data_IF_946054525474
#
_entry.id   IF_946054525474
#
_cell.length_a   1.000
_cell.length_b   1.000
_cell.length_c   1.000
_cell.angle_alpha   90.00
_cell.angle_beta   90.00
_cell.angle_gamma   90.00
#
_symmetry.space_group_name_H-M   'P 1'
#
loop_
_entity.id
_entity.type
_entity.pdbx_description
1 polymer ?
#
# COMPACT_ATOMS: atom_id res chain seq x y z
N UNK A 1 -1.79 -0.87 -20.68
CA UNK A 1 -0.67 -0.29 -20.29
C UNK A 1 -0.24 -0.49 -18.74
N UNK A 2 -1.13 -0.17 -17.97
CA UNK A 2 -0.73 -0.08 -16.49
C UNK A 2 -0.43 -1.39 -15.83
N UNK A 3 -1.10 -2.81 -16.27
CA UNK A 3 -0.01 -3.79 -16.41
C UNK A 3 1.06 -4.01 -16.26
N UNK A 4 1.50 -3.77 -17.79
CA UNK A 4 2.87 -3.83 -18.63
C UNK A 4 3.87 -2.77 -17.69
N UNK A 5 3.32 -1.88 -17.44
CA UNK A 5 4.24 -1.20 -16.09
C UNK A 5 4.45 -1.51 -14.84
N UNK A 6 3.58 -2.11 -14.60
CA UNK A 6 4.08 -2.97 -12.97
C UNK A 6 4.99 -4.21 -12.70
N UNK A 7 4.85 -5.14 -14.17
CA UNK A 7 5.55 -5.95 -14.55
C UNK A 7 6.86 -5.97 -15.24
N UNK A 8 7.30 -4.79 -15.59
CA UNK A 8 8.44 -4.32 -15.77
C UNK A 8 9.33 -3.57 -15.35
N UNK A 9 8.79 -3.03 -14.04
CA UNK A 9 9.26 -2.10 -13.36
C UNK A 9 11.09 -2.33 -12.76
N UNK A 10 11.25 -3.12 -13.15
CA UNK A 10 12.41 -3.55 -12.52
C UNK A 10 13.49 -3.90 -13.62
N UNK A 11 13.18 -3.90 -14.99
CA UNK A 11 13.89 -3.99 -16.33
C UNK A 11 14.58 -2.62 -16.30
N UNK A 12 16.43 -2.98 -17.07
CA UNK A 12 16.94 -1.74 -17.13
C UNK A 12 16.38 -1.43 -18.28
N UNK A 13 16.45 -0.05 -18.84
CA UNK A 13 16.54 0.80 -19.67
C UNK A 13 17.59 1.79 -20.22
N UNK A 14 18.62 1.85 -21.08
CA UNK A 14 19.63 2.89 -21.42
C UNK A 14 18.91 4.26 -21.41
N UNK A 15 17.64 4.64 -22.59
CA UNK A 15 17.01 5.80 -22.37
C UNK A 15 16.16 5.60 -21.00
N UNK A 16 15.65 6.75 -20.40
CA UNK A 16 14.52 6.34 -19.13
C UNK A 16 13.36 6.39 -19.94
N UNK A 17 13.16 7.12 -21.36
CA UNK A 17 11.70 7.06 -21.89
C UNK A 17 11.32 5.52 -22.56
N UNK A 18 12.40 4.70 -22.84
CA UNK A 18 11.93 3.69 -23.28
C UNK A 18 11.24 2.60 -22.32
N UNK A 19 11.45 3.30 -20.85
CA UNK A 19 10.34 2.54 -20.01
C UNK A 19 8.80 2.19 -20.55
N UNK A 20 8.85 3.13 -21.03
CA UNK A 20 7.16 3.64 -21.85
C UNK A 20 7.20 3.32 -22.72
N UNK A 21 8.13 3.54 -24.03
CA UNK A 21 7.72 3.19 -25.46
C UNK A 21 8.19 2.22 -25.91
N UNK A 22 8.91 1.48 -25.17
CA UNK A 22 9.18 -0.01 -25.27
C UNK A 22 7.89 -0.43 -25.04
N UNK A 23 7.17 -0.87 -24.02
CA UNK A 23 5.73 -0.97 -24.14
C UNK A 23 4.52 -0.60 -24.99
N UNK A 24 4.98 0.63 -25.16
CA UNK A 24 3.47 1.10 -25.67
C UNK A 24 3.21 0.51 -27.48
N UNK A 25 4.47 -0.63 -27.86
CA UNK A 25 4.50 -1.06 -29.05
C UNK A 25 4.11 -2.72 -29.11
N UNK A 26 3.96 -2.89 -27.85
CA UNK A 26 3.00 -3.95 -27.20
C UNK A 26 1.37 -3.98 -26.97
N UNK A 27 0.96 -2.74 -27.13
CA UNK A 27 -0.20 -2.91 -27.52
C UNK A 27 -0.92 -2.67 -28.59
N UNK A 28 -2.24 -2.65 -28.68
CA UNK A 28 -2.69 -2.99 -29.96
C UNK A 28 -2.70 -1.90 -30.80
N UNK A 29 -2.45 -2.05 -32.07
CA UNK A 29 -3.04 -0.87 -32.73
C UNK A 29 -3.71 0.47 -32.69
N UNK A 30 -5.29 -0.45 -32.33
CA UNK A 30 -6.23 0.59 -32.64
C UNK A 30 -6.25 0.91 -30.71
N UNK A 31 -5.89 1.40 -30.07
CA UNK A 31 -5.09 1.73 -28.54
C UNK A 31 -4.56 3.10 -28.86
N UNK A 32 -6.00 3.70 -27.99
CA UNK A 32 -5.35 4.98 -27.64
C UNK A 32 -4.30 5.63 -27.54
N UNK A 33 -4.11 4.86 -26.05
CA UNK A 33 -2.21 5.18 -25.81
C UNK A 33 -0.89 4.74 -26.52
N UNK A 34 -1.03 4.24 -27.76
CA UNK A 34 -0.47 3.79 -28.45
C UNK A 34 -0.26 4.91 -29.45
N UNK A 35 -1.60 5.41 -29.75
CA UNK A 35 -1.66 6.96 -30.70
C UNK A 35 -1.35 7.88 -30.08
N UNK A 36 -1.58 8.59 -28.72
CA UNK A 36 -1.18 9.59 -27.94
C UNK A 36 0.35 9.21 -27.11
N UNK A 37 0.83 8.93 -27.20
CA UNK A 37 2.31 8.20 -26.67
C UNK A 37 3.18 7.93 -27.81
N UNK A 38 3.26 8.10 -29.09
CA UNK A 38 4.05 7.37 -30.53
C UNK A 38 5.66 8.32 -29.93
N UNK A 39 6.83 7.42 -29.93
CA UNK A 39 8.16 7.60 -29.47
C UNK A 39 7.96 9.02 -29.79
N UNK A 40 8.49 9.97 -28.49
CA UNK A 40 9.47 10.86 -29.29
C UNK A 40 10.79 11.56 -28.65
N UNK A 41 11.85 10.96 -28.62
CA UNK A 41 12.91 11.28 -28.03
C UNK A 41 13.08 13.14 -27.70
N UNK A 42 12.70 13.59 -28.53
CA UNK A 42 13.00 15.35 -28.53
C UNK A 42 12.04 15.74 -27.10
N UNK A 43 11.23 14.91 -26.35
CA UNK A 43 10.53 15.41 -25.23
C UNK A 43 11.25 14.95 -24.13
N UNK A 44 11.49 16.12 -23.07
CA UNK A 44 12.37 15.49 -21.83
C UNK A 44 11.67 14.65 -21.19
N UNK A 45 12.08 13.91 -20.04
CA UNK A 45 11.35 12.17 -19.68
C UNK A 45 10.54 12.91 -18.73
N UNK A 46 10.67 14.46 -18.08
CA UNK A 46 9.98 14.43 -16.87
C UNK A 46 8.40 15.12 -17.75
N UNK A 47 8.42 15.36 -18.58
CA UNK A 47 7.49 15.69 -19.49
C UNK A 47 6.96 14.64 -20.15
N UNK A 48 7.04 13.60 -20.17
CA UNK A 48 6.57 11.97 -20.85
C UNK A 48 6.17 11.46 -19.50
N UNK A 49 6.38 11.68 -18.53
CA UNK A 49 5.76 10.94 -17.32
C UNK A 49 4.80 11.36 -16.52
N UNK A 50 4.55 12.83 -16.50
CA UNK A 50 3.52 13.79 -16.50
C UNK A 50 2.56 13.57 -17.57
N UNK A 51 2.79 13.02 -18.65
CA UNK A 51 1.48 13.11 -19.93
C UNK A 51 1.21 11.70 -19.75
N UNK A 52 2.01 10.74 -19.41
CA UNK A 52 1.83 9.10 -19.16
C UNK A 52 0.51 8.85 -17.69
N UNK A 53 1.11 10.04 -16.60
CA UNK A 53 0.26 9.76 -15.70
C UNK A 53 -1.34 10.76 -14.98
N UNK A 54 -1.19 11.51 -16.19
CA UNK A 54 -2.20 12.28 -16.67
C UNK A 54 -3.38 11.57 -17.04
N UNK A 55 -2.55 11.32 -18.14
CA UNK A 55 -3.71 9.97 -19.08
C UNK A 55 -4.45 8.72 -18.35
N UNK A 56 -4.14 8.62 -16.82
CA UNK A 56 -4.35 7.41 -15.78
C UNK A 56 -5.46 7.88 -15.21
N UNK A 57 -5.23 8.91 -14.59
CA UNK A 57 -5.48 9.82 -14.06
C UNK A 57 -7.43 10.30 -14.62
N UNK A 58 -6.84 10.67 -15.73
CA UNK A 58 -8.17 11.47 -16.53
C UNK A 58 -8.64 10.41 -17.04
N UNK A 59 -8.26 8.97 -17.29
CA UNK A 59 -9.13 7.96 -18.11
C UNK A 59 -9.59 6.97 -16.67
N UNK A 60 -9.05 7.12 -15.53
CA UNK A 60 -9.72 6.04 -14.69
C UNK A 60 -10.92 6.72 -13.68
N UNK A 61 -9.83 8.09 -13.50
CA UNK A 61 -10.82 8.72 -12.16
C UNK A 61 -9.76 8.28 -10.74
N UNK A 62 -9.51 7.28 -10.71
CA UNK A 62 -8.70 6.22 -9.59
C UNK A 62 -7.41 7.41 -9.63
N UNK A 63 -6.80 6.97 -7.91
CA UNK A 63 -5.71 8.02 -7.86
C UNK A 63 -4.16 6.88 -7.94
N UNK A 64 -4.83 5.78 -8.00
CA UNK A 64 -3.81 4.61 -7.63
C UNK A 64 -2.34 4.99 -8.45
N UNK A 65 -2.25 5.43 -9.93
CA UNK A 65 -1.02 5.90 -10.02
C UNK A 65 -0.30 6.56 -9.24
N UNK A 66 -0.39 7.67 -8.54
CA UNK A 66 0.41 8.64 -7.38
C UNK A 66 0.79 7.75 -6.24
N UNK A 67 0.43 6.60 -6.40
CA UNK A 67 1.08 5.67 -5.09
C UNK A 67 1.76 4.82 -5.56
N UNK A 68 1.94 4.45 -7.29
CA UNK A 68 2.39 3.28 -7.95
C UNK A 68 3.84 2.76 -7.72
N UNK A 69 4.40 4.51 -7.57
CA UNK A 69 6.16 4.25 -7.53
C UNK A 69 6.24 5.34 -6.10
N UNK A 70 6.56 4.53 -4.80
CA UNK A 70 6.68 4.75 -3.80
C UNK A 70 8.17 5.95 -3.60
N UNK A 71 8.30 7.01 -3.28
CA UNK A 71 9.88 7.03 -3.09
C UNK A 71 10.90 5.99 -2.37
N UNK A 72 11.80 6.05 -2.53
CA UNK A 72 12.78 5.11 -2.08
C UNK A 72 12.75 5.55 -0.69
N UNK A 73 13.33 5.23 0.32
CA UNK A 73 13.53 5.84 1.69
C UNK A 73 14.45 6.82 1.84
N UNK A 74 14.61 7.84 2.22
CA UNK A 74 15.79 8.99 2.52
C UNK A 74 17.08 8.32 2.56
N UNK A 75 16.99 7.90 3.44
CA UNK A 75 18.06 6.57 3.92
C UNK A 75 18.90 6.12 2.23
N UNK A 76 18.44 5.44 1.33
CA UNK A 76 18.40 4.78 0.07
C UNK A 76 18.76 5.62 -0.83
N UNK A 77 18.39 6.66 -1.09
CA UNK A 77 18.11 8.13 -1.94
C UNK A 77 19.44 8.44 -2.53
N UNK A 78 20.56 8.14 -1.92
CA UNK A 78 22.04 8.21 -1.96
C UNK A 78 22.20 7.49 -2.94
N UNK A 79 21.98 6.41 -3.28
CA UNK A 79 22.04 5.39 -4.69
C UNK A 79 21.36 5.71 -5.73
N UNK A 80 20.12 6.75 -5.66
CA UNK A 80 19.75 6.66 -6.71
C UNK A 80 19.33 8.47 -7.17
N UNK A 81 20.60 9.11 -6.94
CA UNK A 81 20.94 10.41 -7.29
C UNK A 81 21.32 11.17 -8.92
N UNK A 82 21.56 9.75 -9.51
CA UNK A 82 21.76 10.08 -10.87
C UNK A 82 20.83 9.90 -11.73
N UNK A 83 19.49 10.14 -11.31
CA UNK A 83 18.30 10.13 -12.15
C UNK A 83 17.41 10.92 -11.71
N UNK A 84 17.42 11.60 -10.63
CA UNK A 84 16.52 12.64 -10.09
C UNK A 84 15.95 13.55 -11.02
N UNK A 85 14.71 12.80 -11.61
CA UNK A 85 13.96 14.07 -11.85
C UNK A 85 12.88 15.02 -11.08
N UNK A 86 13.11 16.08 -11.85
CA UNK A 86 12.12 17.10 -11.04
C UNK A 86 11.03 16.79 -10.95
N UNK A 87 10.36 15.85 -10.70
CA UNK A 87 8.57 15.19 -10.76
C UNK A 87 7.79 15.95 -9.52
N UNK A 88 6.88 16.14 -10.56
CA UNK A 88 5.44 16.30 -9.07
C UNK A 88 5.62 15.31 -8.30
N UNK A 89 5.25 15.15 -7.09
CA UNK A 89 5.01 14.15 -6.41
C UNK A 89 4.06 12.96 -6.66
N UNK A 90 2.91 13.58 -7.50
CA UNK A 90 1.86 12.44 -7.78
C UNK A 90 2.30 11.92 -9.00
N UNK A 91 3.38 11.89 -9.86
CA UNK A 91 4.00 11.44 -10.97
C UNK A 91 5.31 10.39 -10.60
N UNK A 92 4.50 9.04 -11.00
CA UNK A 92 5.44 7.92 -10.40
C UNK A 92 6.95 8.43 -11.37
N UNK A 93 8.50 7.92 -10.80
CA UNK A 93 9.46 7.87 -11.54
C UNK A 93 9.99 6.72 -11.76
N UNK A 94 9.63 6.18 -13.00
CA UNK A 94 9.17 4.75 -13.48
C UNK A 94 11.10 4.80 -13.89
N UNK A 95 12.40 5.55 -13.74
CA UNK A 95 13.31 5.54 -13.45
C UNK A 95 14.37 4.31 -12.41
N UNK A 96 13.50 4.61 -11.39
CA UNK A 96 13.95 4.11 -10.01
C UNK A 96 13.52 2.45 -10.12
N UNK A 97 14.52 1.65 -9.91
CA UNK A 97 14.21 0.21 -10.05
C UNK A 97 13.67 0.22 -8.30
N UNK A 98 12.54 -0.65 -8.33
CA UNK A 98 11.79 -1.07 -7.54
C UNK A 98 12.43 -1.94 -6.23
N UNK A 99 13.41 -1.29 -5.29
CA UNK A 99 14.17 -1.90 -4.34
C UNK A 99 13.08 -2.12 -2.92
N UNK A 100 11.76 -1.32 -3.54
CA UNK A 100 10.68 -1.21 -2.14
C UNK A 100 9.52 -1.65 -2.88
N UNK A 101 9.48 -3.18 -3.14
CA UNK A 101 7.98 -3.63 -3.42
C UNK A 101 7.42 -4.14 -2.88
N UNK A 102 6.87 -3.91 -1.53
CA UNK A 102 6.43 -3.73 -0.66
C UNK A 102 5.62 -2.88 0.37
N UNK A 103 5.25 -2.24 -0.23
CA UNK A 103 4.57 -1.20 0.38
C UNK A 103 3.07 -1.25 -0.25
N UNK A 104 2.57 -2.44 -0.41
CA UNK A 104 1.23 -2.59 -1.14
C UNK A 104 0.21 -2.57 -0.14
N UNK A 105 0.16 -1.76 0.62
CA UNK A 105 -1.51 -1.17 1.09
C UNK A 105 -2.51 -1.23 0.25
N UNK A 106 -2.09 -0.04 -0.83
CA UNK A 106 -3.31 -0.34 -1.92
C UNK A 106 -2.94 -1.17 -2.90
N UNK A 107 -3.90 -2.09 -3.39
CA UNK A 107 -3.22 -3.41 -4.30
C UNK A 107 -4.34 -2.77 -5.52
N UNK A 108 -2.89 -1.94 -6.21
CA UNK A 108 -3.78 -1.36 -7.38
C UNK A 108 -3.87 -2.02 -8.92
N UNK A 109 -4.21 -1.60 -10.13
CA UNK A 109 -3.92 -2.10 -11.20
C UNK A 109 -2.50 -2.10 -11.53
N UNK A 110 -1.21 -1.01 -11.02
CA UNK A 110 0.00 -0.92 -10.92
C UNK A 110 0.88 -2.04 -10.21
N UNK A 111 -0.04 -3.40 -9.30
CA UNK A 111 0.44 -3.97 -8.57
C UNK A 111 0.60 -5.56 -9.44
N UNK A 112 2.20 -6.05 -9.37
CA UNK A 112 2.49 -7.45 -10.56
C UNK A 112 1.48 -8.35 -9.87
N UNK A 113 1.07 -8.07 -8.36
CA UNK A 113 -0.11 -9.07 -7.90
C UNK A 113 -1.41 -8.83 -9.06
N UNK A 114 -1.92 -8.20 -9.04
CA UNK A 114 -2.88 -7.97 -9.51
C UNK A 114 -3.25 -8.05 -11.58
N UNK A 115 -1.84 -8.00 -11.83
CA UNK A 115 -1.41 -8.76 -12.99
C UNK A 115 -1.37 -9.99 -13.26
N UNK A 116 -1.27 -10.72 -12.42
CA UNK A 116 -0.96 -11.75 -12.59
C UNK A 116 -1.77 -12.97 -11.51
N UNK A 117 -3.18 -11.91 -10.93
CA UNK A 117 -4.11 -12.78 -10.29
C UNK A 117 -4.70 -14.03 -11.03
N UNK A 118 -5.17 -12.87 -12.76
CA UNK A 118 -6.24 -14.10 -13.39
C UNK A 118 -5.60 -15.36 -13.71
N UNK A 119 -4.13 -15.33 -13.81
CA UNK A 119 -3.27 -16.12 -14.74
C UNK A 119 -3.65 -17.67 -13.72
N UNK A 120 -3.41 -17.15 -12.52
CA UNK A 120 -3.09 -18.23 -11.32
C UNK A 120 -4.62 -18.89 -11.15
N UNK A 121 -5.15 -17.83 -11.48
CA UNK A 121 -6.87 -18.71 -11.23
C UNK A 121 -7.46 -19.30 -12.34
N UNK A 122 -7.03 -18.74 -13.50
CA UNK A 122 -7.38 -20.05 -14.75
C UNK A 122 -6.77 -20.99 -14.68
N UNK A 123 -5.83 -21.15 -14.04
CA UNK A 123 -5.22 -22.26 -14.02
C UNK A 123 -5.90 -23.55 -13.22
N UNK A 124 -6.62 -23.14 -12.11
CA UNK A 124 -7.48 -23.85 -11.10
C UNK A 124 -8.60 -24.26 -12.15
N UNK A 125 -9.55 -23.87 -12.53
CA UNK A 125 -10.51 -23.66 -13.46
C UNK A 125 -10.65 -24.80 -14.56
N UNK A 126 -8.99 -25.06 -14.92
CA UNK A 126 -8.76 -25.97 -16.10
C UNK A 126 -8.54 -27.59 -15.49
N UNK A 127 -8.79 -27.87 -14.01
CA UNK A 127 -8.32 -29.07 -13.51
C UNK A 127 -9.17 -29.81 -13.59
N UNK A 128 -10.90 -28.77 -12.94
CA UNK A 128 -11.94 -29.31 -12.37
C UNK A 128 -13.06 -29.85 -14.15
N UNK A 129 -12.38 -30.33 -14.79
CA UNK A 129 -13.04 -30.55 -16.42
C UNK A 129 -13.81 -32.14 -16.36
N UNK A 130 -13.03 -33.15 -15.38
CA UNK A 130 -13.26 -34.29 -14.67
C UNK A 130 -14.01 -34.44 -12.96
N UNK A 131 -15.24 -33.37 -13.33
CA UNK A 131 -16.25 -34.16 -12.23
C UNK A 131 -17.20 -33.77 -12.84
N UNK A 132 -18.77 -34.37 -12.67
CA UNK A 132 -20.19 -34.25 -13.04
C UNK A 132 -20.52 -33.90 -12.07
N UNK A 133 -21.72 -32.77 -12.64
CA UNK A 133 -22.05 -31.54 -11.60
C UNK A 133 -23.72 -32.13 -10.63
N UNK A 134 -23.29 -31.50 -9.26
CA UNK A 134 -23.99 -31.32 -8.73
C UNK A 134 -23.96 -30.00 -8.12
N UNK A 135 -25.11 -29.25 -7.86
CA UNK A 135 -25.64 -28.15 -7.76
C UNK A 135 -24.37 -27.22 -6.11
N UNK A 136 -24.00 -26.00 -6.91
CA UNK A 136 -24.76 -25.05 -5.73
C UNK A 136 -24.72 -23.61 -5.94
N UNK A 137 -25.59 -22.57 -6.17
CA UNK A 137 -25.74 -21.61 -6.84
C UNK A 137 -24.81 -20.77 -5.37
N UNK A 138 -23.42 -20.51 -5.59
CA UNK A 138 -23.57 -18.67 -5.18
C UNK A 138 -23.08 -18.69 -6.26
N UNK A 139 -23.23 -17.20 -6.21
CA UNK A 139 -22.93 -15.97 -7.12
C UNK A 139 -21.23 -15.94 -7.02
N UNK A 140 -20.77 -16.26 -8.36
CA UNK A 140 -19.29 -15.41 -8.16
C UNK A 140 -19.13 -13.92 -8.18
N UNK A 141 -18.60 -13.73 -6.99
CA UNK A 141 -17.91 -12.22 -6.66
C UNK A 141 -17.33 -11.99 -8.10
N UNK A 142 -17.87 -10.93 -8.53
CA UNK A 142 -17.27 -9.75 -10.24
C UNK A 142 -15.67 -10.34 -9.65
N UNK A 143 -15.27 -10.42 -11.13
CA UNK A 143 -13.90 -10.43 -11.28
C UNK A 143 -12.97 -8.49 -11.32
N UNK A 144 -14.06 -8.16 -10.15
CA UNK A 144 -13.10 -6.53 -10.04
C UNK A 144 -12.29 -6.42 -8.31
N UNK A 145 -10.88 -5.90 -8.89
CA UNK A 145 -10.13 -6.44 -7.16
C UNK A 145 -9.91 -7.01 -6.72
N UNK A 146 -9.19 -8.11 -7.27
CA UNK A 146 -8.75 -9.01 -6.26
C UNK A 146 -7.85 -8.60 -5.78
N UNK A 147 -8.19 -8.92 -3.91
CA UNK A 147 -7.47 -8.76 -2.93
C UNK A 147 -7.12 -6.77 -2.14
N UNK A 148 -7.45 -6.00 -2.74
CA UNK A 148 -8.42 -4.64 -2.16
C UNK A 148 -9.81 -5.35 -1.57
N UNK A 149 -9.25 -4.53 -0.45
CA UNK A 149 -9.96 -5.07 0.81
C UNK A 149 -10.87 -4.00 2.08
N UNK A 150 -10.34 -2.59 1.68
CA UNK A 150 -10.37 -1.29 1.81
C UNK A 150 -10.76 -0.59 1.02
N UNK A 151 -12.22 0.84 1.73
CA UNK A 151 -12.83 1.76 1.35
C UNK A 151 -12.86 3.13 2.05
N UNK A 152 -11.48 3.63 1.87
CA UNK A 152 -11.74 4.63 2.95
C UNK A 152 -12.08 5.69 2.42
N UNK A 153 -12.32 6.07 1.34
CA UNK A 153 -13.08 7.43 0.79
C UNK A 153 -14.37 7.10 0.36
N UNK A 154 -15.19 5.99 0.45
CA UNK A 154 -16.25 5.25 -0.47
C UNK A 154 -16.34 5.15 -1.89
N UNK A 155 -15.63 5.83 -2.08
CA UNK A 155 -15.12 5.80 -3.53
C UNK A 155 -14.07 6.06 -4.49
N UNK A 156 -14.39 4.39 -5.03
CA UNK A 156 -13.22 3.92 -5.69
C UNK A 156 -12.66 4.35 -6.85
N UNK A 157 -13.50 5.80 -7.30
CA UNK A 157 -13.38 6.68 -8.73
C UNK A 157 -13.58 7.87 -8.04
N UNK A 158 -13.22 8.86 -8.22
CA UNK A 158 -13.37 10.20 -7.76
C UNK A 158 -14.75 10.59 -8.49
N UNK A 159 -15.61 11.12 -7.49
CA UNK A 159 -17.22 11.34 -8.13
C UNK A 159 -16.80 13.15 -8.68
N UNK A 160 -15.69 13.53 -8.47
CA UNK A 160 -15.35 14.34 -9.08
C UNK A 160 -14.22 14.86 -10.07
N UNK A 161 -14.30 15.41 -11.11
CA UNK A 161 -13.22 15.58 -12.35
C UNK A 161 -11.65 16.34 -11.26
N UNK A 162 -11.05 15.62 -12.12
CA UNK A 162 -9.40 15.71 -11.24
C UNK A 162 -8.80 16.10 -12.33
N UNK A 163 -8.43 17.61 -11.67
CA UNK A 163 -8.13 19.32 -11.97
C UNK A 163 -6.42 19.12 -12.19
N UNK A 164 -5.85 19.79 -13.46
CA UNK A 164 -4.11 20.22 -13.49
C UNK A 164 -4.18 21.00 -13.67
N UNK A 165 -3.04 21.58 -13.13
CA UNK A 165 -2.32 23.48 -13.59
C UNK A 165 -1.94 23.17 -15.40
N UNK A 166 -2.02 24.71 -15.45
CA UNK A 166 -1.71 24.48 -17.22
C UNK A 166 -0.44 23.79 -17.73
N UNK A 167 0.67 23.37 -16.80
CA UNK A 167 1.98 23.15 -17.08
C UNK A 167 1.58 21.81 -16.07
N UNK A 168 0.41 21.42 -16.39
CA UNK A 168 0.75 19.97 -15.62
C UNK A 168 1.67 19.51 -14.26
N UNK A 169 1.91 20.71 -13.47
CA UNK A 169 2.98 20.28 -12.55
C UNK A 169 1.98 20.33 -10.80
N UNK A 170 0.83 20.61 -11.30
CA UNK A 170 0.14 20.58 -9.92
C UNK A 170 -1.13 19.25 -10.02
N UNK A 171 -1.87 18.29 -9.74
CA UNK A 171 -2.58 17.52 -9.87
C UNK A 171 -4.04 18.12 -8.24
N UNK A 172 -4.80 18.69 -8.73
CA UNK A 172 -5.87 18.93 -8.10
C UNK A 172 -6.58 17.63 -7.53
N UNK A 173 -7.10 17.91 -6.32
CA UNK A 173 -7.60 16.37 -5.73
C UNK A 173 -8.81 16.91 -4.64
N UNK A 174 -9.83 16.14 -4.30
CA UNK A 174 -10.96 16.37 -3.44
C UNK A 174 -10.66 15.48 -2.20
N UNK A 175 -10.49 15.50 -0.35
CA UNK A 175 -10.73 14.62 -0.28
C UNK A 175 -10.88 15.39 1.03
N UNK A 176 -10.78 14.67 2.63
CA UNK A 176 -11.45 15.26 4.14
C UNK A 176 -10.44 14.87 4.73
N UNK A 177 -9.90 15.72 5.68
CA UNK A 177 -8.60 16.18 6.52
C UNK A 177 -8.62 15.21 7.10
N UNK A 178 -8.10 13.87 8.02
CA UNK A 178 -8.04 13.13 8.91
C UNK A 178 -7.37 13.56 10.14
N UNK A 179 -6.01 13.31 10.22
CA UNK A 179 -5.42 14.23 11.43
C UNK A 179 -3.96 14.13 11.20
N UNK A 180 -3.30 14.48 12.20
CA UNK A 180 -1.72 14.83 12.00
C UNK A 180 -0.74 14.13 12.77
N UNK A 181 -0.01 13.42 12.09
CA UNK A 181 0.83 12.82 12.92
C UNK A 181 2.09 13.56 13.59
N UNK A 182 1.71 12.70 15.14
CA UNK A 182 2.83 13.54 16.19
C UNK A 182 3.54 12.23 16.34
N UNK A 183 3.59 11.10 16.36
CA UNK A 183 4.97 10.48 16.76
C UNK A 183 5.30 9.43 15.94
N UNK A 184 6.55 9.04 15.27
CA UNK A 184 6.60 8.21 14.26
C UNK A 184 7.77 6.99 14.64
N UNK A 185 7.59 6.08 14.49
CA UNK A 185 8.62 4.97 14.69
C UNK A 185 9.57 4.45 13.83
N UNK A 186 11.35 3.70 14.61
CA UNK A 186 11.97 3.10 13.42
C UNK A 186 11.02 2.18 12.07
N UNK A 187 11.25 2.24 11.04
CA UNK A 187 11.29 1.43 10.06
C UNK A 187 11.38 -0.13 10.60
N UNK A 188 10.84 -0.98 10.04
CA UNK A 188 10.96 -2.29 10.46
C UNK A 188 11.40 -2.69 9.22
N UNK A 189 12.37 -2.17 8.65
CA UNK A 189 13.36 -2.69 7.26
C UNK A 189 14.18 -3.89 7.89
N UNK A 190 13.48 -5.10 6.93
CA UNK A 190 14.35 -6.18 7.59
C UNK A 190 15.41 -6.74 6.07
N UNK A 191 15.82 -5.82 5.30
CA UNK A 191 16.89 -5.64 4.63
C UNK A 191 17.76 -4.91 5.23
N UNK A 192 18.13 -4.04 5.61
CA UNK A 192 18.97 -3.54 6.31
C UNK A 192 19.21 -3.91 7.62
N UNK A 193 18.16 -4.62 8.65
CA UNK A 193 18.70 -5.53 10.27
C UNK A 193 18.94 -6.87 9.80
N UNK A 194 18.93 -7.36 8.33
CA UNK A 194 20.04 -8.07 7.91
C UNK A 194 21.47 -7.70 7.52
N UNK A 195 21.45 -6.87 6.67
CA UNK A 195 23.13 -6.54 6.65
C UNK A 195 23.46 -5.58 7.80
N UNK A 196 23.11 -5.05 8.69
CA UNK A 196 23.68 -4.59 9.54
C UNK A 196 24.05 -6.02 10.64
N UNK A 197 23.70 -7.30 10.41
CA UNK A 197 23.90 -8.44 10.99
C UNK A 197 25.00 -9.76 10.50
N UNK A 198 25.35 -8.94 9.21
CA UNK A 198 26.29 -9.91 8.57
C UNK A 198 27.13 -9.34 8.78
N UNK A 199 28.07 -10.39 8.93
CA UNK A 199 29.37 -10.39 9.26
C UNK A 199 30.15 -9.88 8.08
N UNK A 200 30.93 -9.22 7.45
CA UNK A 200 31.90 -9.36 6.27
C UNK A 200 32.97 -10.59 6.10
N UNK A 201 33.30 -9.98 6.99
CA UNK A 201 34.81 -11.29 7.91
C UNK A 201 34.56 -12.70 7.49
N UNK A 202 33.82 -12.83 7.94
CA UNK A 202 33.37 -14.52 8.09
C UNK A 202 32.28 -14.86 7.24
N UNK A 203 31.86 -14.07 6.68
CA UNK A 203 30.20 -14.26 5.57
C UNK A 203 29.22 -15.13 6.53
N UNK A 204 29.09 -14.99 8.00
CA UNK A 204 28.30 -15.35 9.18
C UNK A 204 27.23 -14.17 8.72
N UNK A 205 26.12 -14.93 8.78
CA UNK A 205 24.59 -13.85 9.66
C UNK A 205 24.38 -14.36 10.88
N UNK A 206 24.42 -13.20 11.82
CA UNK A 206 24.29 -13.13 13.20
C UNK A 206 22.39 -13.06 13.39
N UNK A 207 21.78 -14.47 13.63
CA UNK A 207 20.32 -14.77 13.41
C UNK A 207 20.18 -14.01 14.73
N UNK A 208 20.72 -14.33 15.99
CA UNK A 208 20.39 -13.99 16.87
C UNK A 208 19.93 -12.29 17.37
N UNK A 209 21.19 -11.03 16.90
CA UNK A 209 21.44 -9.67 16.78
C UNK A 209 20.11 -9.70 15.77
N UNK A 210 19.93 -9.98 14.91
CA UNK A 210 19.14 -9.46 13.72
C UNK A 210 17.84 -9.88 14.71
N UNK A 211 17.34 -11.15 14.97
CA UNK A 211 15.80 -11.13 15.99
C UNK A 211 16.06 -10.34 17.06
N UNK A 212 17.08 -9.87 17.72
CA UNK A 212 17.12 -8.22 18.36
C UNK A 212 16.91 -7.31 18.37
N UNK A 213 17.26 -7.18 17.25
CA UNK A 213 16.84 -5.27 16.42
C UNK A 213 15.90 -5.04 15.94
N UNK A 214 14.89 -6.40 15.38
CA UNK A 214 13.71 -6.53 15.06
C UNK A 214 12.53 -6.48 16.33
N UNK A 215 12.87 -7.12 17.13
CA UNK A 215 11.99 -6.92 18.67
C UNK A 215 11.78 -6.03 19.02
N UNK A 216 13.36 -5.39 19.03
CA UNK A 216 13.42 -3.82 19.66
C UNK A 216 12.55 -2.67 18.91
N UNK A 217 12.23 -2.73 17.36
CA UNK A 217 11.36 -1.96 16.78
C UNK A 217 10.10 -2.35 16.93
N UNK A 218 9.60 -3.64 17.06
CA UNK A 218 8.48 -3.70 17.92
C UNK A 218 7.93 -3.17 19.20
N UNK A 219 8.88 -3.72 19.64
CA UNK A 219 9.12 -2.67 21.12
C UNK A 219 8.41 -1.38 21.17
N UNK A 220 9.23 -0.56 20.66
CA UNK A 220 9.06 0.48 20.41
C UNK A 220 7.99 0.61 20.03
N UNK A 221 7.67 0.41 19.00
CA UNK A 221 6.14 0.57 18.60
C UNK A 221 5.03 0.18 19.37
N UNK A 222 5.19 -0.69 20.14
CA UNK A 222 4.05 -0.81 21.54
C UNK A 222 4.10 0.81 22.48
N UNK A 223 4.89 1.20 22.66
CA UNK A 223 5.25 2.36 23.69
C UNK A 223 4.75 3.60 22.87
N UNK A 224 4.97 3.46 21.49
CA UNK A 224 4.27 4.32 21.13
C UNK A 224 2.76 4.27 20.66
N UNK A 225 1.91 3.27 20.18
CA UNK A 225 1.21 2.94 20.56
C UNK A 225 0.20 3.64 21.88
N UNK A 226 0.85 3.33 23.39
CA UNK A 226 0.30 3.60 24.29
C UNK A 226 -0.59 2.76 24.72
N UNK A 227 -0.16 1.03 24.49
CA UNK A 227 -0.93 -0.23 24.64
C UNK A 227 -1.82 0.05 26.37
N UNK A 228 -1.06 0.66 27.26
CA UNK A 228 -1.49 0.30 28.22
C UNK A 228 -2.17 1.81 28.54
N UNK A 229 -3.13 2.54 27.61
CA UNK A 229 -4.15 3.52 28.17
C UNK A 229 -5.28 3.05 28.07
N UNK A 230 -6.09 3.20 28.76
CA UNK A 230 -7.47 2.92 29.23
C UNK A 230 -8.82 3.44 28.34
N UNK A 231 -8.04 4.36 27.89
CA UNK A 231 -8.82 4.90 26.85
C UNK A 231 -9.91 4.71 25.72
N UNK A 232 -10.52 4.95 25.12
CA UNK A 232 -11.45 4.18 23.88
C UNK A 232 -10.64 4.11 22.74
N UNK A 233 -10.04 3.30 22.09
CA UNK A 233 -9.75 3.70 21.07
C UNK A 233 -10.63 4.53 19.81
N UNK A 234 -10.35 5.61 19.09
CA UNK A 234 -11.14 6.50 18.07
C UNK A 234 -11.15 5.70 16.94
N UNK A 235 -12.72 5.84 16.37
CA UNK A 235 -12.90 5.16 15.12
C UNK A 235 -13.08 3.36 15.23
N UNK A 236 -12.84 3.26 16.64
CA UNK A 236 -13.20 1.29 16.43
C UNK A 236 -13.74 1.20 17.68
N UNK A 237 -14.66 -0.10 18.16
CA UNK A 237 -15.05 -0.54 19.25
C UNK A 237 -13.73 -1.06 19.63
N UNK A 238 -12.72 -1.73 18.51
CA UNK A 238 -11.29 -2.22 19.06
C UNK A 238 -10.63 -1.95 20.44
N UNK A 239 -10.30 -2.70 21.16
CA UNK A 239 -9.08 -2.19 22.21
C UNK A 239 -8.32 -1.72 21.46
N UNK A 240 -7.33 -0.34 21.87
CA UNK A 240 -5.91 -0.05 21.40
C UNK A 240 -5.18 -1.22 21.44
N UNK A 241 -4.90 -2.22 22.06
CA UNK A 241 -4.21 -3.41 22.09
C UNK A 241 -4.37 -3.89 20.59
N UNK A 242 -6.06 -4.49 20.53
CA UNK A 242 -6.45 -5.08 19.45
C UNK A 242 -5.89 -4.18 18.36
N UNK A 243 -5.90 -3.10 18.11
CA UNK A 243 -5.99 -2.25 17.01
C UNK A 243 -4.41 -2.28 16.91
N UNK A 244 -3.41 -2.34 17.75
CA UNK A 244 -2.49 -2.48 17.38
C UNK A 244 -1.88 -3.72 16.59
N UNK A 245 -2.36 -5.11 16.95
CA UNK A 245 -1.93 -5.99 16.33
C UNK A 245 -2.70 -6.32 15.06
N UNK A 246 -3.61 -6.06 14.81
CA UNK A 246 -4.82 -5.23 13.69
C UNK A 246 -3.80 -4.29 12.64
N UNK A 247 -3.16 -3.57 13.28
CA UNK A 247 -2.49 -2.82 12.22
C UNK A 247 -1.14 -3.11 11.90
N UNK A 248 -0.23 -4.35 12.14
CA UNK A 248 0.81 -5.12 12.33
C UNK A 248 0.37 -5.96 11.08
N UNK A 249 -0.95 -6.54 11.21
CA UNK A 249 -1.35 -7.45 10.11
C UNK A 249 -1.66 -6.39 8.82
N UNK A 250 -2.12 -5.52 9.10
CA UNK A 250 -2.68 -4.66 8.27
C UNK A 250 -4.18 -4.85 8.17
N UNK A 251 -4.84 -5.84 9.08
CA UNK A 251 -5.90 -5.92 9.33
C UNK A 251 -6.53 -6.89 8.05
N UNK A 252 -5.70 -7.62 7.51
CA UNK A 252 -5.39 -8.25 6.65
C UNK A 252 -5.05 -9.88 7.00
N UNK A 253 -5.47 -11.12 6.39
CA UNK A 253 -4.90 -12.36 6.26
C UNK A 253 -5.41 -12.79 4.99
N UNK A 254 -5.00 -13.96 4.62
CA UNK A 254 -4.73 -15.38 3.55
C UNK A 254 -4.98 -16.18 3.72
N UNK A 255 -5.83 -17.11 3.13
CA UNK A 255 -6.40 -18.48 2.96
C UNK A 255 -5.07 -19.41 2.86
N UNK A 256 -4.75 -20.17 3.65
CA UNK A 256 -3.67 -21.37 3.70
C UNK A 256 -4.44 -22.22 2.35
N UNK A 257 -5.81 -22.53 2.32
CA UNK A 257 -6.19 -23.17 0.96
C UNK A 257 -6.34 -22.37 -0.31
N UNK A 258 -6.74 -21.26 0.12
CA UNK A 258 -6.77 -20.33 -1.39
C UNK A 258 -6.15 -19.32 -1.32
N UNK A 259 -4.62 -19.70 -1.46
CA UNK A 259 -3.43 -18.65 -1.67
C UNK A 259 -3.84 -17.80 -2.52
N UNK A 260 -3.61 -16.59 -2.47
CA UNK A 260 -3.66 -15.21 -3.17
C UNK A 260 -5.12 -14.81 -2.84
N UNK A 261 -6.27 -15.28 -1.97
CA UNK A 261 -7.49 -14.45 -1.71
C UNK A 261 -7.14 -13.52 -0.12
N UNK A 262 -7.27 -12.83 -0.39
CA UNK A 262 -6.94 -11.33 0.71
C UNK A 262 -8.25 -11.02 1.26
N UNK A 263 -8.50 -11.56 2.47
CA UNK A 263 -9.26 -10.76 3.29
C UNK A 263 -9.03 -9.90 4.69
N UNK A 264 -10.58 -9.20 5.05
CA UNK A 264 -10.17 -8.56 6.64
C UNK A 264 -10.16 -9.42 7.42
N UNK A 265 -9.55 -9.55 8.63
CA UNK A 265 -9.46 -10.08 10.04
C UNK A 265 -11.13 -9.63 10.05
N UNK A 266 -11.96 -10.84 10.94
CA UNK A 266 -13.06 -10.27 11.14
C UNK A 266 -13.14 -9.49 12.35
N UNK A 267 -14.48 -8.87 12.70
CA UNK A 267 -14.19 -8.32 14.53
C UNK A 267 -14.14 -9.28 14.93
N UNK A 268 -15.02 -10.12 15.35
CA UNK A 268 -14.45 -11.29 16.03
C UNK A 268 -14.10 -12.78 15.76
N UNK A 269 -12.93 -12.75 15.84
CA UNK A 269 -11.89 -13.88 14.80
C UNK A 269 -12.24 -14.89 15.74
N UNK A 270 -12.62 -16.14 15.39
CA UNK A 270 -12.75 -17.66 16.33
C UNK A 270 -11.32 -18.56 16.27
N UNK A 271 -10.87 -19.36 16.71
CA UNK A 271 -9.57 -20.45 16.77
C UNK A 271 -9.71 -21.02 15.20
N UNK A 272 -11.13 -21.39 14.79
CA UNK A 272 -10.91 -21.72 13.53
C UNK A 272 -10.78 -20.80 12.13
N UNK A 273 -11.14 -19.59 12.49
CA UNK A 273 -11.11 -18.50 11.80
C UNK A 273 -9.27 -18.40 11.77
N UNK A 274 -9.09 -18.40 12.77
CA UNK A 274 -7.41 -17.90 12.93
C UNK A 274 -6.13 -19.07 12.45
N UNK A 275 -6.72 -20.65 13.13
CA UNK A 275 -6.27 -21.95 12.51
C UNK A 275 -6.33 -21.81 11.04
N UNK A 276 -7.23 -21.67 11.00
CA UNK A 276 -8.00 -21.76 8.99
C UNK A 276 -6.27 -20.84 7.86
N UNK A 277 -5.98 -19.10 8.85
CA UNK A 277 -6.12 -18.48 7.56
C UNK A 277 -4.91 -17.69 8.33
N UNK A 278 -4.47 -17.50 9.42
CA UNK A 278 -2.96 -16.94 10.51
C UNK A 278 -2.29 -17.92 10.50
N UNK A 279 -2.41 -19.25 11.45
CA UNK A 279 -1.79 -19.75 12.39
C UNK A 279 -1.42 -21.33 11.18
N UNK A 280 -2.22 -21.83 10.72
CA UNK A 280 -2.01 -22.84 10.21
C UNK A 280 -2.25 -24.12 11.30
N UNK A 281 -3.36 -25.26 10.76
CA UNK A 281 -3.76 -26.10 11.77
C UNK A 281 -2.68 -26.30 12.66
N UNK A 282 -3.00 -26.55 14.24
CA UNK A 282 -2.26 -27.03 15.44
C UNK A 282 -1.73 -25.60 15.93
N UNK A 283 -2.21 -25.00 15.52
CA UNK A 283 -1.02 -23.59 16.49
C UNK A 283 -2.36 -22.81 17.23
N UNK A 284 -1.96 -23.00 18.21
CA UNK A 284 -2.69 -21.93 19.51
C UNK A 284 -1.79 -21.09 19.75
N UNK A 285 -2.54 -19.81 19.18
CA UNK A 285 -2.17 -18.01 19.35
C UNK A 285 -3.34 -17.75 19.33
N UNK A 286 -3.28 -16.69 20.58
CA UNK A 286 -4.80 -15.72 20.72
C UNK A 286 -4.46 -14.94 19.81
N UNK A 287 -5.68 -14.09 19.68
CA UNK A 287 -6.13 -13.17 18.80
C UNK A 287 -6.62 -11.98 19.24
N UNK A 288 -6.39 -10.97 20.14
CA UNK A 288 -4.98 -10.26 20.09
C UNK A 288 -3.86 -11.07 21.03
N UNK A 289 -2.49 -11.69 20.90
CA UNK A 289 -1.56 -12.38 21.57
C UNK A 289 -1.75 -12.13 22.84
N UNK A 290 -2.00 -13.42 24.07
CA UNK A 290 -2.38 -13.47 24.74
C UNK A 290 -1.29 -13.32 25.82
N UNK A 291 -0.02 -13.98 26.01
CA UNK A 291 0.89 -14.24 26.09
C UNK A 291 2.16 -13.80 25.43
N UNK A 292 3.61 -13.78 26.43
CA UNK A 292 4.82 -13.04 25.87
C UNK A 292 5.22 -14.36 24.19
N UNK A 293 4.62 -15.71 24.61
CA UNK A 293 4.73 -16.55 23.51
C UNK A 293 3.94 -16.34 21.86
N UNK A 294 2.98 -15.75 22.42
CA UNK A 294 1.83 -15.57 21.52
C UNK A 294 2.05 -14.16 20.32
N UNK A 295 2.63 -13.39 21.84
CA UNK A 295 3.47 -12.25 20.70
C UNK A 295 4.89 -12.47 19.91
N UNK A 296 5.57 -13.26 20.70
CA UNK A 296 6.53 -13.77 19.93
C UNK A 296 6.82 -14.70 18.42
N UNK A 297 5.83 -15.41 18.30
CA UNK A 297 4.77 -16.22 17.44
C UNK A 297 4.18 -15.15 16.73
N UNK A 298 3.85 -14.47 16.42
CA UNK A 298 3.15 -13.48 15.91
C UNK A 298 4.24 -12.64 15.10
N UNK A 299 5.01 -12.30 15.63
CA UNK A 299 6.63 -11.34 15.66
C UNK A 299 7.36 -12.09 13.81
N UNK A 300 7.52 -13.78 15.11
CA UNK A 300 7.82 -14.72 13.75
C UNK A 300 6.74 -14.58 12.69
N UNK A 301 5.92 -14.99 12.31
CA UNK A 301 4.98 -15.11 11.79
C UNK A 301 5.03 -13.68 10.46
N UNK A 302 5.04 -12.96 10.76
CA UNK A 302 5.04 -11.11 9.78
C UNK A 302 6.46 -11.63 9.23
N UNK A 303 7.38 -11.81 10.40
CA UNK A 303 8.67 -11.87 9.51
C UNK A 303 8.91 -12.72 8.58
N UNK A 304 8.50 -13.86 8.90
CA UNK A 304 8.35 -14.97 7.88
C UNK A 304 7.73 -15.20 6.60
N UNK A 305 6.80 -14.25 6.88
CA UNK A 305 5.41 -14.12 5.50
C UNK A 305 6.57 -13.18 5.17
N UNK A 306 6.88 -11.83 5.60
CA UNK A 306 7.78 -10.84 4.79
C UNK A 306 8.87 -11.05 4.22
N UNK A 307 9.91 -12.38 4.48
CA UNK A 307 10.84 -13.22 4.33
C UNK A 307 10.85 -14.21 3.01
N UNK A 308 10.08 -15.36 3.74
CA UNK A 308 9.92 -16.36 2.26
C UNK A 308 8.73 -15.91 1.05
N UNK A 309 8.52 -14.60 0.74
CA UNK A 309 7.97 -14.22 -0.55
C UNK A 309 8.69 -13.26 -0.91
N UNK A 310 9.42 -13.68 -1.94
CA UNK A 310 10.40 -12.91 -3.02
C UNK A 310 9.76 -13.55 -4.23
N UNK A 311 8.59 -14.64 -4.73
CA UNK A 311 8.19 -14.65 -6.01
C UNK A 311 7.52 -14.56 -7.01
N UNK A 312 6.02 -14.19 -6.09
CA UNK A 312 4.89 -14.52 -7.11
C UNK A 312 3.97 -13.04 -7.38
N UNK A 313 4.06 -12.01 -6.26
CA UNK A 313 3.31 -11.06 -6.85
C UNK A 313 3.51 -9.52 -6.42
N UNK A 314 4.61 -9.71 -5.51
CA UNK A 314 5.01 -8.24 -4.70
C UNK A 314 3.70 -7.51 -3.99
N UNK A 315 3.60 -8.54 -3.03
CA UNK A 315 2.89 -7.52 -1.78
C UNK A 315 2.99 -7.73 -0.42
N UNK A 316 3.07 -7.10 0.18
CA UNK A 316 3.38 -6.60 1.70
C UNK A 316 2.08 -6.79 1.94
N UNK A 317 1.48 -7.97 3.06
CA UNK A 317 0.56 -8.44 3.68
C UNK A 317 0.17 -7.37 5.17
N UNK A 318 1.63 -7.31 5.18
CA UNK A 318 1.66 -6.80 6.79
C UNK A 318 2.65 -5.56 6.62
N UNK A 319 3.36 -5.17 7.95
CA UNK A 319 3.67 -3.68 8.13
C UNK A 319 5.00 -3.74 8.17
N UNK A 320 5.70 -5.09 7.61
CA UNK A 320 7.30 -4.88 7.03
C UNK A 320 7.93 -3.69 5.92
N UNK A 321 8.72 -3.14 6.62
CA UNK A 321 9.56 -2.08 5.59
C UNK A 321 8.68 -0.82 5.90
N UNK A 322 7.45 -0.48 6.48
CA UNK A 322 6.71 0.33 6.69
C UNK A 322 7.32 1.19 8.39
N UNK A 323 7.03 2.50 8.30
CA UNK A 323 7.09 2.87 9.35
C UNK A 323 5.90 2.98 10.25
N UNK A 324 6.21 2.75 11.77
CA UNK A 324 4.60 2.75 12.57
C UNK A 324 4.34 4.24 13.28
N UNK A 325 3.70 4.58 13.31
CA UNK A 325 2.92 6.21 13.81
C UNK A 325 1.94 6.02 14.30
N UNK A 326 1.65 7.16 15.28
CA UNK A 326 0.62 7.55 15.96
C UNK A 326 0.03 8.93 16.00
N UNK A 327 -0.98 9.21 15.62
CA UNK A 327 -1.47 10.85 15.34
C UNK A 327 -1.80 11.41 16.54
N UNK A 328 -2.46 12.89 16.56
CA UNK A 328 -2.40 14.32 17.63
C UNK A 328 -3.80 13.41 18.42
N UNK A 329 -4.63 12.67 17.40
CA UNK A 329 -6.24 12.30 18.43
C UNK A 329 -5.97 11.11 18.75
N UNK A 330 -4.52 10.58 18.39
CA UNK A 330 -4.22 8.96 19.48
C UNK A 330 -4.68 7.91 18.60
N UNK A 331 -5.41 8.06 17.18
CA UNK A 331 -5.29 6.57 16.10
C UNK A 331 -4.12 6.64 15.50
N UNK A 332 -3.91 4.89 15.49
CA UNK A 332 -2.09 4.42 14.91
C UNK A 332 -2.61 3.97 13.54
N UNK A 333 -1.31 4.22 13.05
CA UNK A 333 -1.34 3.47 11.86
C UNK A 333 0.30 3.38 11.22
N UNK A 334 0.41 2.46 10.37
CA UNK A 334 1.79 2.68 9.42
C UNK A 334 1.46 2.85 7.77
N UNK A 335 2.81 3.39 7.68
CA UNK A 335 3.07 3.83 6.11
C UNK A 335 4.17 4.06 5.40
N UNK A 336 4.62 4.82 4.70
CA UNK A 336 5.77 5.03 3.91
C UNK A 336 6.93 5.88 5.09
N UNK A 337 8.15 5.32 4.76
CA UNK A 337 9.36 5.24 5.98
C UNK A 337 9.92 6.83 5.90
N UNK A 338 9.23 7.71 4.67
CA UNK A 338 9.54 9.17 4.90
C UNK A 338 8.62 9.69 5.35
N UNK A 339 7.72 9.26 6.21
CA UNK A 339 6.71 9.47 7.06
C UNK A 339 7.37 10.45 8.45
N UNK A 340 6.82 11.68 8.76
CA UNK A 340 8.10 12.43 9.92
C UNK A 340 6.51 13.18 10.35
N UNK A 341 6.66 13.27 12.01
CA UNK A 341 6.05 13.98 12.89
C UNK A 341 5.75 15.85 12.41
N UNK A 342 4.25 16.06 11.76
CA UNK A 342 3.88 16.88 11.25
C UNK A 342 2.86 16.76 9.86
N UNK A 343 3.44 15.49 9.46
CA UNK A 343 2.49 15.16 8.14
C UNK A 343 1.23 14.99 8.36
N UNK A 344 -0.05 15.27 7.40
CA UNK A 344 -1.15 14.97 7.79
C UNK A 344 -1.68 13.96 6.80
N UNK A 345 -2.63 13.44 7.50
CA UNK A 345 -3.18 12.05 6.83
C UNK A 345 -4.60 12.83 6.39
N UNK A 346 -5.38 12.33 4.92
CA UNK A 346 -6.21 12.68 4.51
C UNK A 346 -7.24 11.52 3.61
N UNK A 347 -8.18 11.68 3.68
CA UNK A 347 -8.81 10.43 2.51
C UNK A 347 -9.47 10.97 1.68
N UNK A 348 -8.63 10.77 0.08
CA UNK A 348 -8.32 12.00 -0.52
C UNK A 348 -9.56 10.89 -1.67
N UNK A 349 -10.42 11.38 -2.56
CA UNK A 349 -11.27 10.54 -3.06
C UNK A 349 -10.32 10.32 -4.40
N UNK A 350 -11.63 8.78 -5.01
CA UNK A 350 -10.67 7.98 -5.74
C UNK A 350 -9.27 7.18 -5.51
N UNK A 351 -9.19 7.37 -3.88
CA UNK A 351 -8.45 6.28 -3.23
C UNK A 351 -9.09 5.68 -2.23
N UNK A 352 -8.75 4.25 -1.96
CA UNK A 352 -9.61 3.58 -0.95
C UNK A 352 -8.79 3.14 0.36
N UNK A 353 -7.71 3.96 0.50
CA UNK A 353 -6.81 4.01 1.39
C UNK A 353 -6.40 5.42 2.05
N UNK A 354 -6.05 5.89 2.99
CA UNK A 354 -5.46 7.61 3.40
C UNK A 354 -4.17 7.34 2.87
N UNK A 355 -4.23 8.58 2.44
CA UNK A 355 -2.69 9.16 1.92
C UNK A 355 -1.81 10.29 2.87
N UNK A 356 -0.83 10.05 2.97
CA UNK A 356 0.13 11.36 3.65
C UNK A 356 0.40 11.77 2.82
N UNK A 357 -0.01 13.22 3.55
CA UNK A 357 0.65 14.31 2.94
C UNK A 357 1.87 15.10 3.75
N UNK A 358 2.38 16.04 2.69
CA UNK A 358 3.30 17.37 3.88
C UNK A 358 2.87 18.15 2.83
N UNK A 359 2.83 19.52 3.53
CA UNK A 359 2.32 20.38 3.56
C UNK A 359 3.71 21.20 2.86
N UNK A 360 4.15 21.96 1.76
CA UNK A 360 5.16 22.66 0.99
C UNK A 360 4.98 23.63 0.37
N UNK A 361 5.43 24.76 0.83
CA UNK A 361 4.92 26.05 -0.15
C UNK A 361 3.13 26.14 -0.18
N UNK A 362 2.92 26.60 -1.20
CA UNK A 362 1.35 26.47 -1.74
C UNK A 362 1.05 25.16 -2.17
N UNK A 363 1.51 24.60 -1.54
CA UNK A 363 0.55 22.99 -1.88
C UNK A 363 1.69 21.90 -0.88
N UNK A 364 0.88 20.09 -1.80
CA UNK A 364 1.21 19.21 -1.02
C UNK A 364 1.77 18.00 -1.83
N UNK A 365 2.70 17.90 -0.79
CA UNK A 365 3.74 16.40 -1.61
C UNK A 365 3.25 15.41 -0.79
N UNK A 366 2.94 14.17 -2.00
CA UNK A 366 2.41 13.31 -1.37
C UNK A 366 4.07 12.42 -1.01
N UNK A 367 3.51 11.76 0.55
CA UNK A 367 4.72 10.71 1.08
C UNK A 367 4.52 9.37 0.72
N UNK A 368 3.11 9.17 0.96
CA UNK A 368 2.77 7.87 0.25
C UNK A 368 1.37 7.79 0.76
N UNK A 369 1.25 6.02 0.64
CA UNK A 369 -0.22 5.49 1.21
C UNK A 369 -0.33 4.81 2.80
N UNK A 370 -1.26 4.78 3.81
CA UNK A 370 -0.98 4.41 4.64
C UNK A 370 -2.47 3.92 5.06
N UNK A 371 -2.19 2.51 6.36
CA UNK A 371 -3.11 2.59 6.69
C UNK A 371 -3.13 2.86 8.15
N UNK A 372 -4.29 2.80 8.67
CA UNK A 372 -5.06 3.93 9.79
C UNK A 372 -6.09 2.92 10.45
N UNK A 373 -5.80 2.30 11.71
CA UNK A 373 -7.01 1.47 12.24
C UNK A 373 -8.12 2.55 12.56
N UNK A 374 -9.37 2.25 12.09
CA UNK A 374 -10.82 2.76 12.36
C UNK A 374 -11.32 3.04 11.37
N UNK A 375 -10.24 3.58 9.75
CA UNK A 375 -10.59 4.78 9.15
C UNK A 375 -10.79 3.80 7.98
N UNK A 376 -10.18 2.93 7.38
CA UNK A 376 -10.23 2.36 5.81
C UNK A 376 -11.52 1.66 5.23
N UNK A 377 -12.39 2.03 6.38
CA UNK A 377 -14.18 1.77 5.51
C UNK A 377 -15.44 2.95 5.20
N UNK A 378 -14.48 4.11 5.23
CA UNK A 378 -15.27 4.98 5.04
C UNK A 378 -15.91 6.06 6.31
N UNK A 379 -15.36 5.53 7.43
CA UNK A 379 -15.52 6.25 8.70
C UNK A 379 -15.86 7.77 9.05
N UNK A 380 -14.87 7.87 8.30
CA UNK A 380 -14.05 9.59 7.72
C UNK A 380 -15.39 10.24 6.92
N UNK A 381 -15.60 9.32 5.94
CA UNK A 381 -16.82 9.85 4.88
C UNK A 381 -18.24 10.25 5.78
N UNK A 382 -18.56 9.18 6.08
CA UNK A 382 -19.76 9.03 7.12
C UNK A 382 -19.96 10.30 8.05
N UNK A 383 -18.85 10.37 9.08
CA UNK A 383 -18.48 11.50 10.22
C UNK A 383 -18.94 13.06 9.23
N UNK A 384 -18.67 13.34 8.47
CA UNK A 384 -18.81 14.47 7.36
C UNK A 384 -20.19 14.51 7.25
N UNK A 385 -20.35 13.23 6.42
CA UNK A 385 -22.06 13.33 6.39
C UNK A 385 -23.11 13.71 7.22
N UNK A 386 -22.55 12.67 8.61
CA UNK A 386 -23.41 12.98 9.96
C UNK A 386 -23.54 14.62 10.12
N UNK A 387 -22.32 15.26 9.80
CA UNK A 387 -22.22 16.76 10.55
C UNK A 387 -23.44 17.88 9.28
N UNK A 388 -23.71 17.17 7.85
CA UNK A 388 -24.02 17.96 6.80
C UNK A 388 -23.48 17.68 5.40
N UNK A 389 -22.02 17.61 5.81
CA UNK A 389 -21.00 17.84 4.95
C UNK A 389 -21.36 16.77 4.02
N UNK A 390 -19.58 15.99 2.95
CA UNK A 390 -19.57 15.27 2.25
C UNK A 390 -20.26 14.83 1.35
N UNK A 391 -21.24 15.68 0.69
CA UNK A 391 -22.24 15.53 -0.22
C UNK A 391 -21.46 16.06 -1.41
N UNK A 392 -21.24 17.44 -1.65
CA UNK A 392 -21.38 18.29 -2.47
C UNK A 392 -20.01 18.62 -2.75
N UNK A 393 -19.11 19.13 -3.97
CA UNK A 393 -17.56 19.26 -4.25
C UNK A 393 -17.06 20.45 -2.97
N UNK A 394 -17.96 21.48 -3.20
CA UNK A 394 -17.61 21.98 -1.62
C UNK A 394 -17.88 21.73 -0.02
N UNK A 395 -18.55 20.47 0.03
CA UNK A 395 -17.68 20.48 1.12
C UNK A 395 -16.50 19.72 1.44
N UNK A 396 -15.75 19.01 0.83
CA UNK A 396 -14.67 18.93 0.75
C UNK A 396 -13.39 19.62 0.55
N UNK A 397 -11.97 19.41 1.06
CA UNK A 397 -11.11 19.94 0.99
C UNK A 397 -10.18 19.62 -0.05
N UNK A 398 -9.73 20.74 -0.75
CA UNK A 398 -9.14 20.94 -2.23
C UNK A 398 -7.66 20.59 -1.72
N UNK A 399 -6.88 19.51 -2.52
CA UNK A 399 -5.82 19.85 -2.12
C UNK A 399 -5.06 19.65 -3.67
N UNK A 400 -4.07 20.51 -3.51
CA UNK A 400 -2.65 20.64 -5.35
C UNK A 400 -1.67 19.75 -4.51
N UNK A 401 -1.56 18.86 -5.15
CA UNK A 401 -0.46 17.87 -5.52
C UNK A 401 0.72 18.51 -6.44
N UNK A 402 1.67 18.90 -5.60
CA UNK A 402 2.40 19.21 -6.50
C UNK A 402 4.03 18.35 -6.66
#
# INVERSE_FOLDING_TARGET
MSRLLALTINFDASDPRDQIFGLITLLDEASDERNDFRPNYMLPTRWLYIQVAQRFLVQSQKLEIITAHAAPPDYQMHKIRRWKQDLPSWVPDWTIHSLWQLNSIWISSFSPYNALFPFMHHSRDSEDVIKPASSSTTTSPSTEQAGQVYNASLHDISPFPLEFSTDGGILRVCGVPFDTIEVVGSSWDIGRTMSQSFDTTTGVLNLEHNNKIQLSIVNQWKEIARLDDPGTYPFSPHSRREAFWRTLLLDRVRSMREPLYIRRIPSEPTEETLSEVIWGPGVDCGFPPESQSDEDFLIFYVRKEGAEWWAFGNINLHCVNLVFFRTAKGSIGVGHPNIQPGDQIAVLLGAPVPIVLRQYEEGHIVIGQSYVHGIMDGEVIEMERECGRGRKKEDFQVYDLI
#
